data_IF_402471660200
#
_entry.id   IF_402471660200
#
_cell.length_a   1.000
_cell.length_b   1.000
_cell.length_c   1.000
_cell.angle_alpha   90.00
_cell.angle_beta   90.00
_cell.angle_gamma   90.00
#
_symmetry.space_group_name_H-M   'P 1'
#
loop_
_entity.id
_entity.type
_entity.pdbx_description
1 polymer ?
#
# COMPACT_ATOMS: atom_id res chain seq x y z
N UNK A 1 -6.15 11.36 -17.55
CA UNK A 1 -5.22 9.81 -18.08
C UNK A 1 -5.60 9.34 -19.65
N UNK A 2 -4.58 8.81 -20.58
CA UNK A 2 -4.91 8.50 -21.64
C UNK A 2 -5.20 7.35 -21.69
N UNK A 3 -6.29 6.81 -22.48
CA UNK A 3 -7.08 5.18 -22.09
C UNK A 3 -5.73 4.47 -22.08
N UNK A 4 -5.02 4.02 -22.97
CA UNK A 4 -3.62 3.66 -23.28
C UNK A 4 -2.96 3.13 -22.27
N UNK A 5 -2.31 4.32 -21.35
CA UNK A 5 -2.12 4.30 -20.13
C UNK A 5 -2.56 3.50 -18.79
N UNK A 6 -4.20 3.57 -18.90
CA UNK A 6 -5.35 3.39 -18.00
C UNK A 6 -4.88 1.98 -18.17
N UNK A 7 -4.83 1.56 -19.38
CA UNK A 7 -4.95 -0.27 -19.65
C UNK A 7 -3.36 -0.42 -19.20
N UNK A 8 -2.11 -0.15 -19.67
CA UNK A 8 -0.30 -0.35 -19.18
C UNK A 8 -0.58 -0.76 -17.32
N UNK A 9 -1.50 0.66 -16.41
CA UNK A 9 -1.49 0.30 -15.29
C UNK A 9 -2.34 -0.81 -14.74
N UNK A 10 -3.08 -0.81 -15.38
CA UNK A 10 -4.57 -2.43 -15.02
C UNK A 10 -3.60 -3.11 -15.16
N UNK A 11 -2.78 -3.79 -16.07
CA UNK A 11 -2.11 -4.84 -16.53
C UNK A 11 -0.81 -4.77 -15.65
N UNK A 12 -0.13 -4.01 -15.52
CA UNK A 12 0.75 -4.06 -14.99
C UNK A 12 0.79 -4.46 -13.26
N UNK A 13 -0.12 -3.81 -12.78
CA UNK A 13 -0.79 -3.65 -11.26
C UNK A 13 -0.95 -5.52 -10.85
N UNK A 14 -1.92 -5.82 -12.07
CA UNK A 14 -2.02 -7.38 -11.72
C UNK A 14 -0.84 -8.11 -12.16
N UNK A 15 0.39 -7.93 -12.37
CA UNK A 15 1.59 -8.49 -13.04
C UNK A 15 2.29 -8.47 -11.76
N UNK A 16 2.74 -6.77 -10.74
CA UNK A 16 3.00 -6.75 -9.78
C UNK A 16 2.94 -7.37 -8.55
N UNK A 17 1.18 -7.16 -8.13
CA UNK A 17 0.43 -7.97 -7.38
C UNK A 17 1.41 -9.02 -7.19
N UNK A 18 1.06 -9.80 -7.96
CA UNK A 18 1.65 -11.39 -8.14
C UNK A 18 2.83 -12.07 -7.76
N UNK A 19 3.68 -11.45 -8.63
CA UNK A 19 4.93 -11.41 -8.99
C UNK A 19 6.06 -10.44 -7.96
N UNK A 20 5.48 -9.53 -7.89
CA UNK A 20 6.48 -8.22 -7.42
C UNK A 20 7.07 -7.15 -8.03
N UNK A 21 7.40 -6.78 -8.09
CA UNK A 21 8.10 -5.38 -8.77
C UNK A 21 9.53 -5.67 -9.34
N UNK A 22 10.53 -6.28 -8.71
CA UNK A 22 11.49 -7.10 -9.56
C UNK A 22 11.63 -7.73 -10.92
N UNK A 23 10.82 -8.45 -10.51
CA UNK A 23 10.72 -10.15 -11.37
C UNK A 23 10.51 -9.70 -12.24
N UNK A 24 9.23 -8.79 -12.54
CA UNK A 24 8.88 -8.64 -14.11
C UNK A 24 9.63 -7.80 -15.10
N UNK A 25 10.01 -8.01 -16.38
CA UNK A 25 11.23 -7.63 -16.77
C UNK A 25 10.06 -6.19 -17.66
N UNK A 26 10.38 -5.48 -18.34
CA UNK A 26 9.85 -4.22 -19.35
C UNK A 26 8.92 -5.26 -20.30
N UNK A 27 9.98 -5.98 -21.25
CA UNK A 27 9.41 -6.90 -22.41
C UNK A 27 8.61 -7.92 -21.87
N UNK A 28 8.13 -8.48 -19.87
CA UNK A 28 7.05 -8.91 -19.33
C UNK A 28 5.87 -8.52 -19.34
N UNK A 29 6.20 -7.18 -19.08
CA UNK A 29 5.45 -6.20 -18.30
C UNK A 29 4.60 -5.41 -19.95
N UNK A 30 5.51 -5.36 -20.95
CA UNK A 30 4.71 -5.02 -22.46
C UNK A 30 3.77 -6.02 -23.19
N UNK A 31 4.29 -7.16 -22.74
CA UNK A 31 3.48 -8.27 -23.49
C UNK A 31 2.47 -8.75 -22.93
N UNK A 32 2.37 -8.29 -21.13
CA UNK A 32 0.75 -8.83 -19.88
C UNK A 32 0.12 -7.64 -20.85
N UNK A 33 0.76 -6.37 -21.19
CA UNK A 33 -0.28 -5.12 -21.37
C UNK A 33 -1.12 -5.39 -23.06
N UNK A 34 -0.12 -5.95 -23.80
CA UNK A 34 -0.39 -6.06 -25.19
C UNK A 34 0.10 -4.70 -25.93
N UNK A 35 1.07 -4.54 -25.65
CA UNK A 35 2.42 -3.49 -26.29
C UNK A 35 3.23 -3.66 -26.55
N UNK A 36 3.76 -2.57 -27.59
CA UNK A 36 5.34 -3.03 -27.79
C UNK A 36 6.75 -2.27 -26.74
N UNK A 37 7.35 -2.19 -26.88
CA UNK A 37 8.31 -2.05 -25.95
C UNK A 37 8.47 -0.44 -25.75
N UNK A 38 8.81 0.16 -27.40
CA UNK A 38 8.38 1.40 -27.67
C UNK A 38 7.58 1.95 -27.23
N UNK A 39 6.28 1.52 -27.13
CA UNK A 39 5.06 1.94 -26.66
C UNK A 39 5.33 2.04 -25.24
N UNK A 40 5.53 1.10 -24.47
CA UNK A 40 5.86 1.11 -23.15
C UNK A 40 6.72 2.51 -22.74
N UNK A 41 7.91 2.77 -23.14
CA UNK A 41 8.54 3.90 -23.09
C UNK A 41 8.26 5.24 -23.70
N UNK A 42 6.85 5.17 -24.51
CA UNK A 42 5.90 6.52 -24.78
C UNK A 42 5.50 6.83 -23.51
N UNK A 43 5.73 5.86 -22.50
CA UNK A 43 4.48 6.55 -21.65
C UNK A 43 5.22 6.65 -20.38
N UNK A 44 6.51 5.24 -20.15
CA UNK A 44 7.23 5.37 -18.94
C UNK A 44 8.69 5.47 -19.18
N UNK A 45 9.35 6.09 -18.53
CA UNK A 45 10.85 6.23 -18.69
C UNK A 45 11.66 5.21 -18.28
N UNK A 46 11.32 4.44 -17.28
CA UNK A 46 11.51 3.27 -16.78
C UNK A 46 10.59 2.44 -15.83
N UNK A 47 10.81 1.36 -15.49
CA UNK A 47 9.95 0.51 -14.88
C UNK A 47 9.65 1.17 -13.02
N UNK A 48 10.24 1.94 -12.62
CA UNK A 48 9.81 2.88 -11.32
C UNK A 48 9.34 3.95 -11.42
N UNK A 49 8.58 4.85 -12.41
CA UNK A 49 8.22 5.55 -13.15
C UNK A 49 6.51 5.01 -13.27
N UNK A 50 6.58 4.00 -13.67
CA UNK A 50 5.20 3.11 -13.98
C UNK A 50 5.06 2.53 -12.46
N UNK A 51 5.89 2.05 -11.75
CA UNK A 51 5.97 1.96 -9.95
C UNK A 51 5.20 2.80 -9.21
N UNK A 52 5.53 4.03 -10.02
CA UNK A 52 5.20 4.88 -9.05
C UNK A 52 3.79 6.08 -9.16
N UNK A 53 3.37 5.71 -10.81
CA UNK A 53 2.32 5.83 -10.62
C UNK A 53 0.92 5.24 -10.68
N UNK A 54 1.28 3.65 -10.54
CA UNK A 54 0.32 2.85 -9.93
C UNK A 54 0.30 2.43 -8.13
N UNK A 55 1.39 3.13 -7.37
CA UNK A 55 1.40 3.20 -5.89
C UNK A 55 0.82 4.55 -6.09
N UNK A 56 0.18 5.82 -6.63
CA UNK A 56 -0.67 6.57 -6.38
C UNK A 56 -1.91 6.79 -6.51
N UNK A 57 -1.88 5.56 -8.15
CA UNK A 57 -3.50 5.39 -7.99
C UNK A 57 -4.30 4.38 -7.38
N UNK A 58 -3.20 3.72 -6.79
CA UNK A 58 -3.61 2.63 -5.57
C UNK A 58 -4.16 3.25 -4.25
N UNK A 59 -2.91 4.50 -4.00
CA UNK A 59 -3.36 5.40 -2.87
C UNK A 59 -4.94 6.07 -2.95
N UNK A 60 -5.23 6.52 -4.15
CA UNK A 60 -6.21 7.58 -4.45
C UNK A 60 -7.72 6.17 -4.25
N UNK A 61 -7.31 5.38 -4.81
CA UNK A 61 -8.94 4.16 -4.73
C UNK A 61 -8.87 3.44 -3.85
N UNK A 62 -7.64 3.78 -2.62
CA UNK A 62 -7.95 3.07 -1.47
C UNK A 62 -8.23 3.96 -0.56
N UNK A 63 -7.83 5.32 -0.51
CA UNK A 63 -8.60 6.61 0.38
C UNK A 63 -10.00 7.22 -0.33
N UNK A 64 -10.25 6.89 -1.53
CA UNK A 64 -12.00 7.21 -1.82
C UNK A 64 -12.77 5.79 -0.85
N UNK A 65 -12.18 4.16 -1.35
CA UNK A 65 -13.07 3.32 -0.87
C UNK A 65 -13.19 3.82 1.07
N UNK A 66 -12.23 3.99 1.65
CA UNK A 66 -12.04 4.25 3.07
C UNK A 66 -13.06 5.17 3.48
N UNK A 67 -13.35 6.44 2.47
CA UNK A 67 -14.51 7.38 2.49
C UNK A 67 -15.52 7.08 2.44
N UNK A 68 -16.03 6.11 1.22
CA UNK A 68 -17.06 5.88 0.99
C UNK A 68 -17.93 4.57 1.70
N UNK A 69 -16.53 3.64 2.07
CA UNK A 69 -17.17 3.04 3.39
C UNK A 69 -17.75 3.18 5.06
N UNK A 70 -17.29 4.41 5.24
CA UNK A 70 -17.57 5.15 6.18
C UNK A 70 -18.26 6.30 6.53
N UNK A 71 -18.80 6.74 4.98
CA UNK A 71 -19.55 7.73 5.33
C UNK A 71 -21.05 7.82 5.59
N UNK A 72 -21.46 6.47 5.63
CA UNK A 72 -22.75 6.13 6.37
C UNK A 72 -22.79 5.82 7.89
N UNK A 73 -21.43 5.74 8.28
CA UNK A 73 -21.35 5.07 9.53
C UNK A 73 -21.51 6.45 10.98
N UNK A 74 -22.66 6.42 11.83
CA UNK A 74 -22.47 7.22 12.44
C UNK A 74 -22.05 7.53 13.48
N UNK A 75 -21.31 6.61 14.15
CA UNK A 75 -20.10 6.37 15.12
C UNK A 75 -18.99 6.19 14.76
N UNK A 76 -17.54 6.17 15.98
CA UNK A 76 -16.20 6.01 15.45
C UNK A 76 -15.82 4.37 15.40
N UNK A 77 -16.78 3.73 16.28
CA UNK A 77 -16.80 2.48 16.33
C UNK A 77 -17.06 1.70 15.04
N UNK A 78 -18.29 2.25 14.62
CA UNK A 78 -18.96 1.28 13.28
C UNK A 78 -18.07 1.93 11.95
N UNK A 79 -17.35 3.59 12.43
CA UNK A 79 -16.64 3.31 11.21
C UNK A 79 -15.10 2.30 10.98
N UNK A 80 -14.36 1.72 12.41
CA UNK A 80 -13.32 1.11 12.55
C UNK A 80 -13.64 -0.19 12.09
N UNK A 81 -15.04 -0.77 12.52
CA UNK A 81 -15.38 -2.13 11.92
C UNK A 81 -15.52 -2.17 10.64
N UNK A 82 -16.43 -1.24 10.06
CA UNK A 82 -16.82 -0.81 8.28
C UNK A 82 -14.82 -1.52 7.72
N UNK A 83 -13.92 -0.31 8.62
CA UNK A 83 -12.47 -0.73 8.05
C UNK A 83 -11.88 -2.03 7.87
N UNK A 84 -12.14 -2.75 9.05
CA UNK A 84 -11.51 -3.75 8.87
C UNK A 84 -12.50 -5.37 8.56
N UNK A 85 -13.60 -4.66 7.91
CA UNK A 85 -14.22 -5.96 7.06
C UNK A 85 -14.16 -5.52 5.56
N UNK A 86 -13.79 -4.47 5.10
CA UNK A 86 -12.59 -4.31 4.07
C UNK A 86 -11.54 -4.71 4.17
N UNK A 87 -10.69 -4.56 5.45
CA UNK A 87 -9.60 -5.60 5.23
C UNK A 87 -9.63 -6.75 5.38
N UNK A 88 -10.84 -7.45 5.85
CA UNK A 88 -10.90 -8.88 5.79
C UNK A 88 -11.83 -9.74 4.47
N UNK A 89 -11.82 -8.63 3.78
CA UNK A 89 -12.56 -8.77 2.50
C UNK A 89 -11.09 -8.85 1.26
N UNK A 90 -10.56 -7.89 1.43
CA UNK A 90 -9.11 -8.16 1.20
C UNK A 90 -7.98 -9.47 1.54
N UNK A 91 -7.93 -9.34 2.82
CA UNK A 91 -7.35 -11.01 3.07
C UNK A 91 -7.98 -11.89 2.52
N UNK A 92 -8.96 -12.22 2.23
CA UNK A 92 -10.15 -13.23 2.37
C UNK A 92 -10.09 -13.68 0.22
N UNK A 93 -9.72 -12.43 -0.53
CA UNK A 93 -9.58 -12.68 -1.84
C UNK A 93 -8.52 -13.25 -2.15
N UNK A 94 -8.93 -14.20 -3.44
CA UNK A 94 -8.07 -15.60 -3.44
C UNK A 94 -6.50 -14.67 -4.18
N UNK A 95 -6.60 -13.61 -4.79
CA UNK A 95 -5.69 -12.99 -5.41
C UNK A 95 -4.99 -11.87 -4.29
N UNK A 96 -4.88 -12.21 -3.36
CA UNK A 96 -3.92 -11.77 -2.30
C UNK A 96 -2.52 -12.15 -1.80
N UNK A 97 -2.01 -11.39 -2.09
CA UNK A 97 -0.36 -10.95 -2.02
C UNK A 97 0.48 -10.17 -1.44
N UNK A 98 -0.52 -9.79 -0.19
CA UNK A 98 0.02 -8.48 0.73
C UNK A 98 0.23 -7.51 0.01
N UNK A 99 0.35 -6.32 0.98
CA UNK A 99 0.08 -4.65 0.64
C UNK A 99 1.39 -4.20 -0.53
N UNK A 100 0.70 -3.95 -1.63
CA UNK A 100 1.50 -3.43 -2.55
C UNK A 100 2.58 -2.58 -1.91
N UNK A 101 1.96 -1.41 -1.18
CA UNK A 101 3.15 -0.62 -0.66
C UNK A 101 4.21 -0.57 -0.32
N UNK A 102 3.99 -2.03 0.52
CA UNK A 102 4.63 -2.96 1.91
C UNK A 102 5.76 -3.53 0.95
N UNK A 103 5.32 -3.97 -0.21
CA UNK A 103 6.42 -4.76 -0.89
C UNK A 103 7.25 -4.01 -2.61
N UNK A 104 6.79 -2.78 -1.99
CA UNK A 104 7.71 -1.73 -3.15
C UNK A 104 8.72 -1.54 -1.91
N UNK A 105 8.24 -0.76 -0.50
CA UNK A 105 9.33 -0.28 0.11
C UNK A 105 10.52 -2.24 0.27
N UNK A 106 10.19 -2.88 0.55
CA UNK A 106 10.46 -3.96 0.63
C UNK A 106 11.84 -4.24 -0.31
N UNK A 107 11.41 -4.14 -1.45
CA UNK A 107 12.08 -4.23 -2.82
C UNK A 107 13.01 -2.79 -3.52
N UNK A 108 12.31 -2.10 -3.13
CA UNK A 108 13.07 -0.97 -3.87
C UNK A 108 13.44 0.80 -2.31
N UNK A 109 13.09 0.27 -1.34
CA UNK A 109 12.82 0.94 -0.17
C UNK A 109 14.49 1.39 -0.04
N UNK A 110 15.44 0.56 -0.19
CA UNK A 110 16.86 1.04 -0.10
C UNK A 110 17.07 2.16 -1.17
N UNK A 111 16.85 1.55 -2.62
CA UNK A 111 17.38 2.38 -3.52
C UNK A 111 16.70 3.63 -4.34
N UNK A 112 15.36 3.77 -3.66
CA UNK A 112 14.24 4.84 -4.67
C UNK A 112 14.05 5.88 -3.04
N UNK A 113 14.24 7.15 -3.16
CA UNK A 113 13.89 7.76 -2.29
C UNK A 113 12.20 8.07 -2.40
N UNK A 114 12.22 7.78 -4.10
CA UNK A 114 10.67 8.39 -4.31
C UNK A 114 9.54 7.21 -4.03
N UNK A 115 10.02 6.01 -3.84
CA UNK A 115 9.58 5.04 -3.46
C UNK A 115 9.09 4.71 -1.95
N UNK A 116 9.53 5.46 -0.80
CA UNK A 116 9.60 5.85 0.03
C UNK A 116 8.97 6.77 0.44
N UNK A 117 8.58 8.02 -0.18
CA UNK A 117 8.35 9.24 -0.06
C UNK A 117 6.89 9.08 -0.32
N UNK A 118 6.44 8.13 -1.75
CA UNK A 118 4.82 7.91 -1.57
C UNK A 118 4.54 7.34 -0.40
N UNK A 119 4.86 6.25 -0.24
CA UNK A 119 4.72 5.21 1.07
C UNK A 119 4.38 6.08 2.10
N UNK A 120 5.56 6.83 2.88
CA UNK A 120 5.31 7.73 4.07
C UNK A 120 3.98 8.78 3.70
N UNK A 121 3.81 9.24 2.05
CA UNK A 121 2.28 10.31 2.19
C UNK A 121 1.75 9.29 2.71
N UNK A 122 1.16 7.98 2.07
CA UNK A 122 0.57 7.11 1.97
C UNK A 122 -0.24 6.87 3.41
N UNK A 123 0.84 6.67 4.57
CA UNK A 123 1.12 6.40 5.37
C UNK A 123 0.51 7.75 6.47
N UNK A 124 0.90 8.43 6.18
CA UNK A 124 0.58 10.19 6.45
C UNK A 124 -1.05 10.53 6.49
N UNK A 125 -1.25 10.11 5.17
CA UNK A 125 -2.69 10.79 4.95
C UNK A 125 -3.83 9.09 5.54
N UNK A 126 -3.31 8.16 5.63
CA UNK A 126 -3.74 7.16 6.47
C UNK A 126 -3.94 7.48 8.14
N UNK A 127 -3.46 8.28 8.55
CA UNK A 127 -2.93 8.60 9.92
C UNK A 127 -3.91 9.62 10.20
N UNK A 128 -3.96 11.07 9.25
CA UNK A 128 -5.15 11.82 9.37
C UNK A 128 -6.38 11.46 8.86
N UNK A 129 -6.76 10.51 8.22
CA UNK A 129 -7.98 10.03 8.27
C UNK A 129 -8.56 10.04 9.58
N UNK A 130 -7.90 8.89 10.37
CA UNK A 130 -8.82 8.87 11.52
C UNK A 130 -8.27 9.69 12.61
N UNK A 131 -9.17 10.77 12.13
CA UNK A 131 -8.89 11.77 13.61
C UNK A 131 -8.26 11.50 14.99
N UNK A 132 -7.16 11.86 15.45
CA UNK A 132 -6.89 11.67 16.54
C UNK A 132 -7.89 11.91 17.80
N UNK A 133 -8.64 10.61 18.82
CA UNK A 133 -9.35 10.56 19.20
C UNK A 133 -8.43 11.63 20.49
N UNK A 134 -9.14 12.55 21.34
CA UNK A 134 -8.08 13.35 22.43
C UNK A 134 -7.89 12.13 23.26
N UNK A 135 -6.66 11.98 23.84
CA UNK A 135 -5.89 11.35 24.37
C UNK A 135 -7.20 10.77 25.71
N UNK A 136 -7.64 9.72 25.76
CA UNK A 136 -7.93 9.49 27.25
C UNK A 136 -6.79 8.92 27.82
N UNK A 137 -6.49 9.59 28.39
CA UNK A 137 -5.25 9.60 29.07
C UNK A 137 -4.84 8.07 29.70
N UNK A 138 -4.59 7.12 28.84
CA UNK A 138 -4.65 5.66 29.35
C UNK A 138 -3.12 5.72 30.34
N UNK A 139 -3.32 6.01 31.08
CA UNK A 139 -2.40 6.14 32.56
C UNK A 139 -1.56 4.87 32.21
N UNK A 140 -0.29 5.43 31.29
CA UNK A 140 0.82 4.28 31.43
C UNK A 140 0.92 4.05 32.94
N UNK A 141 0.79 3.12 33.06
CA UNK A 141 1.09 2.80 34.44
C UNK A 141 2.83 2.59 33.76
N UNK A 142 3.70 3.42 34.23
CA UNK A 142 5.35 3.45 34.39
C UNK A 142 5.56 2.18 34.47
N UNK A 143 6.62 1.75 33.43
CA UNK A 143 7.21 0.29 33.02
C UNK A 143 8.69 0.59 34.40
N UNK A 144 8.54 0.35 34.98
CA UNK A 144 9.16 0.12 35.93
C UNK A 144 10.34 -0.18 35.81
N UNK A 145 11.17 0.57 35.69
CA UNK A 145 12.93 -0.11 35.64
C UNK A 145 13.13 -0.99 36.79
N UNK A 146 12.71 -2.00 37.25
CA UNK A 146 13.05 -2.99 38.17
C UNK A 146 14.06 -4.34 37.59
N UNK A 147 15.18 -3.91 37.16
CA UNK A 147 16.20 -5.16 36.66
C UNK A 147 15.59 -6.68 38.10
N UNK A 148 15.53 -7.51 37.47
CA UNK A 148 16.27 -8.69 38.11
C UNK A 148 17.02 -9.71 37.25
N UNK A 149 18.32 -9.34 36.82
CA UNK A 149 19.12 -10.86 36.86
C UNK A 149 18.68 -12.27 37.45
N UNK A 150 18.22 -13.31 36.94
CA UNK A 150 18.35 -14.57 37.41
C UNK A 150 17.54 -15.70 36.60
N UNK A 151 18.64 -16.58 35.86
CA UNK A 151 18.48 -17.63 35.86
C UNK A 151 17.57 -18.64 34.37
N UNK A 152 17.70 -19.11 33.44
CA UNK A 152 17.55 -19.97 32.73
C UNK A 152 18.68 -21.08 32.37
N UNK A 153 19.03 -21.44 33.57
CA UNK A 153 19.75 -22.85 33.25
C UNK A 153 18.64 -23.99 32.36
N UNK A 154 19.29 -24.42 30.93
CA UNK A 154 19.48 -26.11 30.74
C UNK A 154 19.69 -25.78 29.62
#
# INVERSE_FOLDING_TARGET
MKPKQAEIIRHSMSLFNKEGYQSPSIDRISENAGISKMTFYRYYPDKEALILDILQQKECDFMQALQDITADKPTGREKLFAVFEYYNNWFTCADFHGCMFTRALFEYGTSSPAIRTICSQFKSRLYKFFPRHPHRTIKTRACGTGGDDDAYAD
#
